data_IF_787990630020
#
_entry.id   IF_787990630020
#
_cell.length_a   1.000
_cell.length_b   1.000
_cell.length_c   1.000
_cell.angle_alpha   90.00
_cell.angle_beta   90.00
_cell.angle_gamma   90.00
#
_symmetry.space_group_name_H-M   'P 1'
#
loop_
_entity.id
_entity.type
_entity.pdbx_description
1 polymer ?
#
# COMPACT_ATOMS: atom_id res chain seq x y z
N UNK A 1 -12.90 29.13 19.66
CA UNK A 1 -11.13 28.42 18.77
C UNK A 1 -11.88 26.64 18.76
N UNK A 2 -12.53 26.50 18.00
CA UNK A 2 -12.32 25.13 17.63
C UNK A 2 -11.96 24.59 16.20
N UNK A 3 -10.57 24.22 16.03
CA UNK A 3 -10.33 23.42 15.44
C UNK A 3 -10.33 22.55 14.54
N UNK A 4 -11.62 22.85 13.49
CA UNK A 4 -11.68 21.87 13.06
C UNK A 4 -10.87 20.97 12.26
N UNK A 5 -10.11 19.87 12.44
CA UNK A 5 -8.96 19.50 12.26
C UNK A 5 -9.74 18.59 11.26
N UNK A 6 -8.95 19.46 10.06
CA UNK A 6 -9.49 19.04 8.40
C UNK A 6 -8.99 16.96 8.51
N UNK A 7 -10.71 16.24 8.16
CA UNK A 7 -10.29 14.73 8.09
C UNK A 7 -9.41 14.95 6.67
N UNK A 8 -8.49 14.21 7.50
CA UNK A 8 -7.34 13.58 6.38
C UNK A 8 -5.97 14.41 6.56
N UNK A 9 -5.78 15.60 7.72
CA UNK A 9 -4.31 16.40 7.86
C UNK A 9 -3.41 15.80 7.76
N UNK A 10 -3.39 14.67 8.55
CA UNK A 10 -2.06 13.81 8.85
C UNK A 10 -2.30 12.29 8.81
N UNK A 11 -3.23 11.20 8.05
CA UNK A 11 -3.84 9.92 8.60
C UNK A 11 -3.12 9.04 7.49
N UNK A 12 -2.72 10.09 6.29
CA UNK A 12 -2.62 9.11 5.43
C UNK A 12 -0.75 9.30 4.38
N UNK A 13 -0.24 10.38 5.46
CA UNK A 13 1.03 9.82 5.15
C UNK A 13 2.27 10.03 5.92
N UNK A 14 3.64 8.71 5.78
CA UNK A 14 4.37 9.02 6.81
C UNK A 14 5.59 9.67 5.98
N UNK A 15 6.59 9.72 6.52
CA UNK A 15 7.84 10.09 6.24
C UNK A 15 8.28 9.56 4.59
N UNK A 16 8.49 8.54 4.75
CA UNK A 16 8.53 7.33 4.09
C UNK A 16 7.82 7.24 2.76
N UNK A 17 6.24 6.90 2.56
CA UNK A 17 5.51 7.71 1.72
C UNK A 17 5.27 8.88 1.39
N UNK A 18 5.35 10.18 1.66
CA UNK A 18 5.45 11.27 1.23
C UNK A 18 6.69 11.63 0.40
N UNK A 19 8.18 10.84 1.16
CA UNK A 19 9.01 11.33 0.00
C UNK A 19 8.96 10.08 -1.21
N UNK A 20 8.42 8.76 -1.11
CA UNK A 20 7.94 7.93 -2.74
C UNK A 20 7.12 8.95 -3.84
N UNK A 21 8.18 8.99 -5.09
CA UNK A 21 7.73 9.99 -5.98
C UNK A 21 7.31 8.80 -6.96
N UNK A 22 7.13 7.25 -6.80
CA UNK A 22 6.53 6.85 -7.24
C UNK A 22 5.20 6.20 -7.01
N UNK A 23 4.73 6.73 -5.90
CA UNK A 23 3.34 6.36 -5.04
C UNK A 23 3.17 4.83 -4.66
N UNK A 24 4.52 4.27 -5.00
CA UNK A 24 4.62 2.69 -4.24
C UNK A 24 4.21 2.41 -2.85
N UNK A 25 4.88 3.37 -1.90
CA UNK A 25 4.34 2.87 -0.72
C UNK A 25 2.97 4.14 -0.25
N UNK A 26 2.01 3.46 -0.17
CA UNK A 26 0.67 4.33 0.37
C UNK A 26 0.45 4.01 2.02
N UNK A 27 0.26 4.90 2.56
CA UNK A 27 -0.09 4.83 3.86
C UNK A 27 -1.83 5.21 4.40
N UNK A 28 -2.48 4.47 4.86
CA UNK A 28 -3.89 4.75 5.15
C UNK A 28 -4.68 3.72 6.26
N UNK A 29 -5.80 4.18 6.65
CA UNK A 29 -6.52 3.35 7.34
C UNK A 29 -7.21 2.17 6.73
N UNK A 30 -7.11 0.78 7.42
CA UNK A 30 -7.70 -0.28 6.46
C UNK A 30 -8.97 -0.45 6.87
N UNK A 31 -9.70 0.34 7.53
CA UNK A 31 -11.18 0.76 8.29
C UNK A 31 -11.62 0.80 7.57
N UNK A 32 -11.11 2.28 6.59
CA UNK A 32 -11.65 3.08 5.72
C UNK A 32 -11.99 2.07 4.58
N UNK A 33 -13.24 1.94 3.90
CA UNK A 33 -13.03 1.76 2.83
C UNK A 33 -12.87 2.52 2.12
N UNK A 34 -12.82 3.86 2.12
CA UNK A 34 -12.66 4.56 0.55
C UNK A 34 -11.07 5.20 0.40
N UNK A 35 -10.67 4.65 1.89
CA UNK A 35 -9.01 4.22 1.42
C UNK A 35 -8.48 3.45 0.64
N UNK A 36 -6.99 4.19 0.30
CA UNK A 36 -6.09 3.41 -0.75
C UNK A 36 -5.73 2.32 -0.52
N UNK A 37 -5.30 2.14 1.10
CA UNK A 37 -4.96 0.63 1.36
C UNK A 37 -5.86 0.11 1.46
N UNK A 38 -7.13 0.44 1.58
CA UNK A 38 -8.22 -1.06 1.74
C UNK A 38 -8.31 -1.09 -0.02
N UNK A 39 -8.42 -0.42 -0.74
CA UNK A 39 -8.65 -1.00 -1.75
C UNK A 39 -7.23 -1.97 -2.68
N UNK A 40 -6.26 -1.36 -2.14
CA UNK A 40 -5.12 -1.97 -2.82
C UNK A 40 -5.41 -3.40 -2.02
N UNK A 41 -5.83 -3.46 -0.74
CA UNK A 41 -5.83 -4.92 -0.43
C UNK A 41 -6.49 -6.05 -0.45
N UNK A 42 -7.25 -5.51 -1.92
CA UNK A 42 -8.84 -5.91 -2.33
C UNK A 42 -7.71 -7.31 -3.52
N UNK A 43 -6.30 -6.88 -3.98
CA UNK A 43 -5.90 -7.01 -5.51
C UNK A 43 -5.85 -8.39 -5.45
N UNK A 44 -5.89 -9.04 -6.32
CA UNK A 44 -5.44 -10.78 -6.40
C UNK A 44 -3.87 -10.74 -6.12
N UNK A 45 -2.86 -9.82 -6.71
CA UNK A 45 -1.30 -9.63 -6.65
C UNK A 45 -0.78 -9.49 -5.20
N UNK A 46 -2.01 -9.51 -4.47
CA UNK A 46 -1.30 -9.05 -2.76
C UNK A 46 -0.53 -10.18 -2.68
N UNK A 47 0.43 -9.98 -1.39
CA UNK A 47 0.79 -11.30 -0.57
C UNK A 47 1.55 -10.51 0.90
N UNK A 48 1.36 -11.07 1.73
CA UNK A 48 2.37 -11.39 3.10
C UNK A 48 3.32 -11.54 3.24
N UNK A 49 4.61 -10.87 3.57
CA UNK A 49 5.75 -12.09 3.67
C UNK A 49 5.82 -12.96 5.24
N UNK A 50 6.53 -14.23 4.51
CA UNK A 50 6.69 -15.69 5.49
C UNK A 50 5.05 -15.63 5.91
N UNK A 51 4.06 -15.75 5.53
CA UNK A 51 2.94 -16.01 5.81
C UNK A 51 2.46 -17.81 6.47
N UNK A 52 3.85 -18.57 6.36
CA UNK A 52 3.51 -19.99 7.17
C UNK A 52 3.83 -19.40 8.98
N UNK A 53 4.77 -18.75 8.76
CA UNK A 53 4.96 -17.99 10.63
C UNK A 53 4.01 -17.47 11.12
N UNK A 54 3.18 -17.00 10.51
CA UNK A 54 1.31 -16.71 11.14
C UNK A 54 1.25 -15.63 12.26
N UNK A 55 2.40 -14.91 11.83
CA UNK A 55 3.05 -13.35 12.36
C UNK A 55 1.55 -12.12 11.98
N UNK A 56 0.71 -12.53 10.80
CA UNK A 56 -0.36 -11.65 10.32
C UNK A 56 0.52 -10.13 10.26
N UNK A 57 1.16 -10.01 9.47
CA UNK A 57 2.05 -8.48 9.24
C UNK A 57 0.51 -8.12 9.02
N UNK A 58 0.69 -6.02 9.21
CA UNK A 58 -0.01 -5.24 8.47
C UNK A 58 0.89 -4.68 7.36
N UNK A 59 1.46 -4.66 7.17
CA UNK A 59 2.19 -4.66 5.92
C UNK A 59 1.87 -5.62 4.63
N UNK A 60 1.72 -5.30 3.55
CA UNK A 60 1.38 -6.58 2.13
C UNK A 60 2.09 -5.75 1.26
N UNK A 61 2.48 -6.77 0.01
CA UNK A 61 3.01 -6.07 -1.08
C UNK A 61 2.42 -6.81 -2.16
N UNK A 62 2.75 -6.08 -3.09
CA UNK A 62 2.47 -6.64 -4.52
C UNK A 62 3.04 -7.14 -5.00
N UNK A 63 2.73 -8.08 -6.18
CA UNK A 63 3.53 -9.40 -7.14
C UNK A 63 4.20 -7.88 -7.88
N UNK A 64 5.58 -8.43 -8.43
CA UNK A 64 6.43 -7.36 -9.31
C UNK A 64 6.27 -7.91 -10.78
N UNK A 65 5.01 -7.49 -11.37
CA UNK A 65 4.82 -7.96 -12.75
C UNK A 65 6.13 -7.42 -13.67
N UNK A 66 6.59 -7.87 -14.43
CA UNK A 66 7.77 -7.33 -15.35
C UNK A 66 7.42 -7.88 -17.00
N UNK A 67 6.47 -7.27 -17.99
CA UNK A 67 6.40 -7.56 -19.00
C UNK A 67 7.84 -7.14 -20.02
N UNK A 68 7.48 -9.28 -20.14
CA UNK A 68 9.02 -9.56 -20.77
C UNK A 68 8.47 -9.79 -22.33
N UNK A 69 9.06 -9.14 -23.57
CA UNK A 69 8.87 -9.19 -24.97
C UNK A 69 9.33 -10.91 -25.30
N UNK A 70 8.36 -12.08 -25.51
CA UNK A 70 9.06 -13.31 -25.45
C UNK A 70 10.29 -13.67 -26.53
N UNK A 71 10.39 -12.46 -26.94
CA UNK A 71 11.76 -12.90 -28.24
C UNK A 71 12.60 -12.00 -27.81
N UNK A 72 12.84 -11.44 -26.57
CA UNK A 72 14.10 -10.58 -25.95
C UNK A 72 14.15 -11.25 -24.76
N UNK A 73 15.33 -12.56 -24.81
CA UNK A 73 16.22 -12.95 -23.80
C UNK A 73 16.78 -12.07 -23.15
N UNK A 74 16.74 -12.73 -21.80
CA UNK A 74 17.85 -12.09 -20.76
C UNK A 74 19.00 -12.05 -20.93
#
# INVERSE_FOLDING_TARGET
MKEEKLKNEFNDAVACSAACSTGALQFGDINNKESEVYKRKQDDRVYHLLEYVGTKPNVFYHTKVRNIDKNKSI
#
